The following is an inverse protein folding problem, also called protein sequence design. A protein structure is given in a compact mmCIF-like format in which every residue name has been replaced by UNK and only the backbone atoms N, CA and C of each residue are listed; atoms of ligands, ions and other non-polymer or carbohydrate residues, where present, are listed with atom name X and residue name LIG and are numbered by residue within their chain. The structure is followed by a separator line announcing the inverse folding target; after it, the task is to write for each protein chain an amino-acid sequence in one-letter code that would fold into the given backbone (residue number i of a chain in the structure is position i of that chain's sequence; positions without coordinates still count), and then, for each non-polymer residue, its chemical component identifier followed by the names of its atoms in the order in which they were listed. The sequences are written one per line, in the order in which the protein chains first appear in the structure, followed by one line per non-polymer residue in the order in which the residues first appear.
data_IF_318789304310
#
_entry.id   IF_318789304310
#
_cell.length_a   1.000
_cell.length_b   1.000
_cell.length_c   1.000
_cell.angle_alpha   90.00
_cell.angle_beta   90.00
_cell.angle_gamma   90.00
#
_symmetry.space_group_name_H-M   'P 1'
#
loop_
_entity.id
_entity.type
_entity.pdbx_description
1 polymer ?
#
# COMPACT_ATOMS: atom_id res chain seq x y z
N UNK A 1 7.62 8.75 10.51
CA UNK A 1 6.36 7.83 10.90
C UNK A 1 6.43 6.54 10.05
N UNK A 2 5.66 5.84 10.89
CA UNK A 2 5.24 4.39 10.44
C UNK A 2 4.07 4.23 10.08
N UNK A 3 4.19 3.41 8.62
CA UNK A 3 2.39 3.12 8.59
C UNK A 3 2.43 1.70 8.07
N UNK A 4 1.65 1.39 8.61
CA UNK A 4 1.44 -0.11 8.12
C UNK A 4 0.67 -0.90 7.10
N UNK A 5 0.87 -1.58 6.31
CA UNK A 5 0.35 -1.92 4.68
C UNK A 5 -0.23 -3.43 5.34
N UNK A 6 -1.51 -4.18 4.86
CA UNK A 6 -2.00 -5.01 4.80
C UNK A 6 -1.84 -5.44 3.88
N UNK A 7 -1.13 -6.89 3.26
CA UNK A 7 -1.54 -7.51 1.67
C UNK A 7 -2.22 -8.67 2.09
N UNK A 8 -2.97 -8.68 1.23
CA UNK A 8 -4.37 -9.53 1.12
C UNK A 8 -4.23 -10.48 -0.47
N UNK A 9 -4.02 -11.85 -0.43
CA UNK A 9 -3.82 -12.36 -2.02
C UNK A 9 -5.71 -12.01 -2.81
N UNK A 10 -5.79 -11.58 -3.73
CA UNK A 10 -7.15 -11.55 -4.47
C UNK A 10 -7.88 -12.96 -4.78
N UNK A 11 -8.81 -13.17 -5.31
CA UNK A 11 -9.79 -14.09 -5.61
C UNK A 11 -9.48 -14.56 -6.94
N UNK A 12 -9.37 -13.58 -7.61
CA UNK A 12 -9.15 -13.27 -9.26
C UNK A 12 -7.71 -13.10 -9.66
N UNK A 13 -6.71 -13.54 -8.70
CA UNK A 13 -5.60 -13.74 -9.09
C UNK A 13 -4.56 -12.20 -8.49
N UNK A 14 -3.57 -12.29 -8.15
CA UNK A 14 -2.87 -11.30 -7.84
C UNK A 14 -2.59 -11.19 -6.45
N UNK A 15 -2.64 -9.40 -5.68
CA UNK A 15 -3.01 -9.26 -4.61
C UNK A 15 -3.34 -7.69 -4.33
N UNK A 16 -3.79 -6.82 -2.92
CA UNK A 16 -4.50 -5.97 -3.08
C UNK A 16 -3.95 -5.66 -1.34
N UNK A 17 -3.79 -4.48 -0.90
CA UNK A 17 -3.13 -4.22 -0.01
C UNK A 17 -4.34 -2.98 0.61
N UNK A 18 -4.36 -2.60 1.48
CA UNK A 18 -5.01 -1.74 2.89
C UNK A 18 -4.13 -0.86 3.71
N UNK A 19 -4.45 0.02 3.61
CA UNK A 19 -3.74 1.00 5.23
C UNK A 19 -4.96 1.66 5.72
N UNK A 20 -5.02 0.70 7.18
CA UNK A 20 -5.78 0.86 7.63
C UNK A 20 -5.83 2.47 8.65
N UNK A 21 -4.80 3.00 8.50
CA UNK A 21 -4.76 4.30 8.66
C UNK A 21 -4.82 5.40 8.25
N UNK A 22 -4.75 5.10 7.41
CA UNK A 22 -5.74 6.03 5.60
C UNK A 22 -7.01 5.05 5.25
N UNK A 23 -8.32 5.64 5.71
CA UNK A 23 -9.49 4.58 5.09
C UNK A 23 -9.83 5.09 3.87
N UNK A 24 -10.06 3.94 2.90
CA UNK A 24 -10.12 4.12 1.82
C UNK A 24 -9.16 3.79 0.85
N UNK A 25 -7.78 3.79 1.62
CA UNK A 25 -6.41 3.56 1.17
C UNK A 25 -6.34 1.93 0.51
N UNK A 26 -6.72 2.08 -0.63
CA UNK A 26 -5.96 0.10 -1.56
C UNK A 26 -5.50 0.46 -2.49
N UNK A 27 -4.70 -0.39 -2.86
CA UNK A 27 -3.76 -0.60 -3.87
C UNK A 27 -3.93 -2.42 -4.17
N UNK A 28 -3.48 -2.73 -5.75
CA UNK A 28 -2.89 -3.85 -6.17
C UNK A 28 -2.24 -3.82 -7.27
N UNK A 29 -1.90 -4.87 -7.33
CA UNK A 29 -1.50 -5.49 -8.20
C UNK A 29 -0.61 -6.99 -8.11
N UNK A 30 -0.26 -7.79 -9.38
CA UNK A 30 -0.05 -8.77 -10.08
C UNK A 30 0.76 -9.44 -8.60
N UNK A 31 1.67 -8.97 -8.48
CA UNK A 31 2.31 -9.54 -7.38
C UNK A 31 2.59 -8.98 -6.18
N UNK A 32 3.21 -8.91 -4.66
CA UNK A 32 3.54 -8.31 -3.98
C UNK A 32 4.16 -7.23 -4.11
N UNK A 33 5.77 -7.61 -4.76
CA UNK A 33 6.40 -6.71 -5.31
C UNK A 33 5.32 -5.11 -6.02
N UNK A 34 4.87 -6.04 -7.08
CA UNK A 34 3.82 -4.76 -7.54
C UNK A 34 3.01 -4.06 -6.80
N UNK A 35 2.22 -4.74 -5.74
CA UNK A 35 1.67 -3.79 -4.85
C UNK A 35 2.36 -2.89 -3.86
N UNK A 36 3.41 -3.71 -3.68
CA UNK A 36 4.16 -2.86 -2.97
C UNK A 36 4.60 -1.26 -3.58
N UNK A 37 5.40 -1.02 -4.35
CA UNK A 37 5.37 0.01 -5.64
C UNK A 37 4.09 0.63 -5.79
N UNK A 38 3.39 0.03 -6.15
CA UNK A 38 2.40 0.66 -6.19
C UNK A 38 1.49 1.71 -4.88
N UNK A 39 1.92 0.79 -3.72
CA UNK A 39 1.69 1.63 -2.29
C UNK A 39 1.86 2.72 -2.31
N UNK A 40 3.50 2.90 -2.63
CA UNK A 40 4.60 3.65 -2.69
C UNK A 40 4.29 4.80 -3.33
N UNK A 41 4.18 4.81 -4.36
CA UNK A 41 3.63 5.67 -4.91
C UNK A 41 2.52 6.76 -4.89
N UNK A 42 1.54 5.98 -4.50
CA UNK A 42 0.14 6.71 -4.28
C UNK A 42 0.33 6.94 -2.92
N UNK A 43 1.41 6.58 -1.96
CA UNK A 43 1.46 7.40 -0.62
C UNK A 43 2.76 8.46 -0.54
N UNK A 44 3.10 8.44 -1.75
CA UNK A 44 3.58 10.07 -1.81
C UNK A 44 2.97 11.28 -2.23
N UNK A 45 1.73 11.20 -2.93
CA UNK A 45 1.01 11.45 -3.07
C UNK A 45 0.50 12.23 -2.02
N UNK A 46 0.10 11.06 -1.08
CA UNK A 46 -0.66 11.49 0.32
C UNK A 46 0.03 12.27 1.35
N UNK A 47 1.56 12.35 1.31
CA UNK A 47 2.48 12.21 2.59
C UNK A 47 3.59 12.75 2.05
N UNK A 48 3.53 14.25 1.07
CA UNK A 48 4.31 14.59 0.27
C UNK A 48 4.84 15.59 0.92
N UNK A 49 4.34 15.91 2.22
CA UNK A 49 5.18 17.06 3.60
C UNK A 49 5.75 16.08 4.66
N UNK A 50 5.77 14.95 4.68
CA UNK A 50 6.03 13.96 5.63
C UNK A 50 6.89 12.73 5.55
N UNK A 51 8.14 12.77 6.69
CA UNK A 51 8.49 11.34 6.34
C UNK A 51 8.41 10.18 6.83
N UNK A 52 7.81 9.43 5.91
CA UNK A 52 7.30 7.68 5.95
C UNK A 52 7.98 6.62 5.69
N UNK A 53 8.11 5.87 6.68
CA UNK A 53 8.62 4.11 6.59
C UNK A 53 7.01 3.64 6.37
N UNK A 54 7.83 2.70 5.35
CA UNK A 54 6.54 1.68 5.20
C UNK A 54 6.50 0.46 5.79
N UNK A 55 6.04 -0.33 6.34
CA UNK A 55 6.10 -1.45 6.68
C UNK A 55 5.07 -2.50 6.43
N UNK A 56 5.69 -3.47 6.21
CA UNK A 56 4.77 -4.73 6.30
C UNK A 56 4.51 -5.62 7.05
#
# INVERSE_FOLDING_TARGET
MKIRAIVHPAEEGGYWAEVPALPGFITEGDTIEEVMINLKDAMVGWLEVANIALHI
#
